data_IF_974822261007
#
_entry.id   IF_974822261007
#
_cell.length_a   1.000
_cell.length_b   1.000
_cell.length_c   1.000
_cell.angle_alpha   90.00
_cell.angle_beta   90.00
_cell.angle_gamma   90.00
#
_symmetry.space_group_name_H-M   'P 1'
#
loop_
_entity.id
_entity.type
_entity.pdbx_description
1 polymer ?
#
# COMPACT_ATOMS: atom_id res chain seq x y z
N UNK A 1 -0.11 7.90 -28.87
CA UNK A 1 -0.51 8.04 -27.70
C UNK A 1 -0.51 6.38 -27.26
N UNK A 2 0.69 5.84 -26.61
CA UNK A 2 -0.05 4.56 -26.18
C UNK A 2 -1.28 4.10 -25.97
N UNK A 3 -1.99 3.38 -26.31
CA UNK A 3 -3.50 3.26 -25.70
C UNK A 3 -3.54 2.13 -24.66
N UNK A 4 -3.72 2.75 -23.28
CA UNK A 4 -4.16 2.31 -21.96
C UNK A 4 -4.97 0.83 -22.41
N UNK A 5 -4.98 -0.32 -22.37
CA UNK A 5 -6.58 -1.13 -22.49
C UNK A 5 -6.60 -2.39 -20.86
N UNK A 6 -7.43 -2.31 -20.52
CA UNK A 6 -7.27 -3.28 -18.83
C UNK A 6 -8.03 -4.70 -19.31
N UNK A 7 -7.51 -5.16 -18.85
CA UNK A 7 -8.07 -6.60 -19.12
C UNK A 7 -7.83 -7.52 -17.90
N UNK A 8 -8.47 -8.73 -18.21
CA UNK A 8 -8.27 -9.69 -16.66
C UNK A 8 -6.95 -10.22 -16.99
N UNK A 9 -6.39 -10.50 -15.81
CA UNK A 9 -5.15 -11.35 -15.87
C UNK A 9 -4.89 -12.71 -16.25
N UNK A 10 -3.93 -13.28 -16.75
CA UNK A 10 -3.85 -14.12 -17.70
C UNK A 10 -2.30 -14.69 -16.61
N UNK A 11 -2.32 -16.20 -16.76
CA UNK A 11 -1.16 -16.62 -15.75
C UNK A 11 0.80 -15.96 -16.05
N UNK A 12 1.02 -15.64 -17.17
CA UNK A 12 2.00 -14.80 -18.25
C UNK A 12 2.25 -13.88 -17.56
N UNK A 13 0.93 -13.36 -16.88
CA UNK A 13 1.37 -11.84 -16.03
C UNK A 13 1.92 -11.73 -14.74
N UNK A 14 1.78 -13.11 -14.48
CA UNK A 14 2.07 -13.56 -13.18
C UNK A 14 3.56 -12.74 -12.52
N UNK A 15 4.64 -13.26 -12.96
CA UNK A 15 6.16 -12.63 -12.57
C UNK A 15 5.57 -11.06 -13.15
N UNK A 16 5.49 -9.87 -13.73
CA UNK A 16 5.48 -9.08 -13.99
C UNK A 16 4.23 -8.55 -12.73
N UNK A 17 3.09 -9.31 -12.67
CA UNK A 17 2.24 -8.46 -11.81
C UNK A 17 3.18 -8.45 -10.23
N UNK A 18 3.60 -9.89 -9.79
CA UNK A 18 4.11 -9.81 -8.57
C UNK A 18 5.55 -8.47 -8.23
N UNK A 19 6.41 -8.57 -9.79
CA UNK A 19 7.44 -7.28 -10.21
C UNK A 19 6.62 -5.69 -9.56
N UNK A 20 5.52 -5.54 -10.02
CA UNK A 20 4.91 -4.08 -10.14
C UNK A 20 4.65 -3.91 -8.71
N UNK A 21 4.03 -5.04 -7.48
CA UNK A 21 3.81 -5.10 -6.57
C UNK A 21 4.89 -4.59 -6.04
N UNK A 22 5.78 -5.32 -5.98
CA UNK A 22 6.87 -5.54 -5.15
C UNK A 22 7.37 -4.15 -5.24
N UNK A 23 7.78 -3.42 -6.19
CA UNK A 23 8.97 -2.23 -6.70
C UNK A 23 7.73 -1.37 -6.10
N UNK A 24 6.50 -1.37 -6.81
CA UNK A 24 5.39 -0.30 -5.77
C UNK A 24 5.29 0.19 -3.84
N UNK A 25 5.54 -1.06 -3.45
CA UNK A 25 5.27 -1.21 -2.15
C UNK A 25 6.62 -0.75 -1.62
N UNK A 26 8.14 -1.59 -2.06
CA UNK A 26 9.69 -1.00 -1.62
C UNK A 26 9.77 0.91 -1.75
N UNK A 27 8.77 1.46 -2.86
CA UNK A 27 9.00 3.05 -3.42
C UNK A 27 8.77 3.73 -1.57
N UNK A 28 8.03 3.06 -1.06
CA UNK A 28 7.21 3.83 0.13
C UNK A 28 8.40 3.52 1.62
N UNK A 29 9.30 2.96 1.28
CA UNK A 29 10.16 2.31 2.96
C UNK A 29 11.07 3.98 3.09
N UNK A 30 11.63 4.97 1.63
CA UNK A 30 12.36 5.82 2.54
C UNK A 30 10.95 7.60 2.92
N UNK A 31 9.82 6.94 2.20
CA UNK A 31 8.84 8.35 3.08
C UNK A 31 8.16 7.62 4.39
N UNK A 32 8.33 6.02 4.91
CA UNK A 32 8.02 5.83 6.32
C UNK A 32 8.90 5.96 6.93
N UNK A 33 10.35 5.69 6.40
CA UNK A 33 11.99 6.17 7.48
C UNK A 33 11.63 7.44 7.96
N UNK A 34 11.40 8.35 7.07
CA UNK A 34 11.16 10.05 7.45
C UNK A 34 9.93 10.46 8.51
N UNK A 35 9.09 9.60 7.38
CA UNK A 35 8.00 9.73 8.87
C UNK A 35 8.48 9.02 10.01
N UNK A 36 8.71 8.01 10.34
CA UNK A 36 10.02 7.27 11.44
C UNK A 36 10.41 8.71 12.42
N UNK A 37 11.17 9.17 11.87
CA UNK A 37 12.47 10.37 12.17
C UNK A 37 11.08 11.55 12.34
N UNK A 38 10.75 12.03 11.68
CA UNK A 38 9.30 12.86 12.59
C UNK A 38 9.29 13.11 13.33
N UNK A 39 8.59 11.63 14.41
CA UNK A 39 8.03 11.34 15.22
C UNK A 39 8.37 12.01 16.89
N UNK A 40 7.80 13.26 17.25
CA UNK A 40 8.70 13.74 18.67
C UNK A 40 9.21 12.52 19.42
N UNK A 41 8.54 11.24 19.75
CA UNK A 41 9.35 10.15 20.31
C UNK A 41 10.73 9.75 19.58
N UNK A 42 10.82 9.42 18.40
CA UNK A 42 11.87 9.56 17.54
C UNK A 42 13.10 10.33 17.92
N UNK A 43 12.74 11.60 17.96
CA UNK A 43 13.61 13.17 18.16
C UNK A 43 13.89 12.84 19.26
N UNK A 44 13.12 12.47 20.63
CA UNK A 44 13.47 12.18 22.16
C UNK A 44 14.57 11.53 22.35
N UNK A 45 14.01 10.31 21.65
CA UNK A 45 15.65 9.46 21.70
C UNK A 45 16.77 9.36 21.31
N UNK A 46 16.39 9.63 19.98
CA UNK A 46 18.37 10.35 19.46
C UNK A 46 18.65 11.28 20.26
N UNK A 47 18.09 12.44 20.58
CA UNK A 47 18.77 13.43 21.43
C UNK A 47 19.03 13.06 22.78
N UNK A 48 18.41 12.06 23.42
CA UNK A 48 18.82 11.83 24.77
C UNK A 48 20.25 10.79 24.84
N UNK A 49 19.85 9.87 23.27
CA UNK A 49 21.33 8.92 23.68
C UNK A 49 22.71 10.12 22.87
N UNK A 50 22.24 11.26 21.94
CA UNK A 50 23.50 12.11 22.07
C UNK A 50 24.26 12.51 23.21
N UNK A 51 22.75 13.14 24.11
CA UNK A 51 23.47 13.55 24.74
C UNK A 51 23.82 12.77 26.20
N UNK A 52 23.03 11.69 26.53
CA UNK A 52 24.20 10.81 27.14
C UNK A 52 25.51 10.19 26.77
N UNK A 53 25.86 10.17 25.39
CA UNK A 53 27.42 9.39 25.09
C UNK A 53 27.92 10.49 25.02
N UNK A 54 27.34 12.15 25.00
CA UNK A 54 28.42 12.95 24.73
C UNK A 54 29.19 13.15 26.20
N UNK A 55 28.21 13.12 27.24
CA UNK A 55 28.06 13.02 28.59
C UNK A 55 28.97 12.00 29.22
N UNK A 56 29.26 11.14 28.56
CA UNK A 56 30.30 9.82 29.45
C UNK A 56 31.49 10.03 28.32
N UNK A 57 31.66 10.24 27.66
CA UNK A 57 32.98 9.85 26.07
C UNK A 57 33.31 10.89 26.26
N UNK A 58 33.69 12.02 26.76
CA UNK A 58 34.09 13.65 26.50
C UNK A 58 34.77 13.70 25.29
N UNK A 59 33.93 12.89 24.12
CA UNK A 59 34.37 13.15 22.97
C UNK A 59 32.84 12.83 21.81
N UNK A 60 33.23 14.04 21.14
CA UNK A 60 31.63 14.03 19.97
C UNK A 60 31.76 13.24 19.34
N UNK A 61 33.01 12.29 18.96
CA UNK A 61 33.03 11.15 17.72
C UNK A 61 31.98 9.88 18.06
N UNK A 62 31.89 9.24 20.16
CA UNK A 62 31.16 8.50 19.92
C UNK A 62 29.21 8.66 20.11
N UNK A 63 28.96 9.50 19.90
CA UNK A 63 27.48 10.09 19.80
C UNK A 63 27.38 10.02 18.93
N UNK A 64 27.92 10.72 17.48
CA UNK A 64 27.54 10.82 16.28
C UNK A 64 27.77 9.05 15.52
N UNK A 65 28.81 8.28 16.25
CA UNK A 65 28.35 6.99 15.44
C UNK A 65 27.72 6.25 16.10
N UNK A 66 27.35 6.65 17.65
CA UNK A 66 26.19 5.42 18.12
C UNK A 66 24.87 6.13 17.15
N UNK A 67 24.38 7.87 17.13
CA UNK A 67 23.66 8.03 16.51
C UNK A 67 23.01 8.03 15.23
N UNK A 68 24.26 7.48 14.26
CA UNK A 68 24.54 7.05 12.88
C UNK A 68 23.80 4.77 12.89
N UNK A 69 24.59 4.88 13.63
CA UNK A 69 23.87 3.36 13.91
C UNK A 69 22.56 3.09 14.26
N UNK A 70 22.26 3.96 15.44
CA UNK A 70 20.49 3.88 15.62
C UNK A 70 19.32 4.28 14.06
N UNK A 71 20.50 5.28 13.50
CA UNK A 71 19.53 5.47 12.00
C UNK A 71 19.82 4.28 11.15
N UNK A 72 20.77 3.80 11.06
CA UNK A 72 20.87 2.63 10.02
C UNK A 72 19.82 1.40 10.56
N UNK A 73 20.30 1.08 11.74
CA UNK A 73 19.20 0.61 12.61
C UNK A 73 17.82 0.53 12.02
N UNK A 74 17.61 1.80 12.40
CA UNK A 74 15.73 2.79 12.44
C UNK A 74 15.39 1.61 10.74
N UNK A 75 15.97 2.24 9.73
CA UNK A 75 16.50 2.21 8.33
C UNK A 75 15.93 1.02 7.83
N UNK A 76 17.04 -0.06 8.58
CA UNK A 76 17.17 -1.55 8.26
C UNK A 76 15.32 -1.93 8.79
N UNK A 77 14.99 -1.91 9.82
CA UNK A 77 13.75 -2.48 10.73
C UNK A 77 12.72 -2.09 9.63
N UNK A 78 12.65 -0.29 8.54
CA UNK A 78 11.61 0.02 8.27
C UNK A 78 11.86 -0.74 7.03
N UNK A 79 12.45 -1.31 6.25
CA UNK A 79 13.12 -1.93 5.11
C UNK A 79 12.60 -3.78 5.09
N UNK A 80 13.05 -3.84 6.99
CA UNK A 80 11.94 -5.10 7.05
C UNK A 80 10.58 -5.15 7.41
N UNK A 81 10.52 -4.41 7.52
CA UNK A 81 9.15 -4.65 8.00
C UNK A 81 8.26 -5.00 6.61
N UNK A 82 8.74 -4.18 5.50
CA UNK A 82 7.90 -3.40 4.09
C UNK A 82 8.41 -4.94 3.29
N UNK A 83 9.31 -5.32 3.52
CA UNK A 83 9.93 -7.16 3.11
C UNK A 83 8.89 -8.66 3.27
N UNK A 84 8.88 -7.79 4.88
CA UNK A 84 7.52 -8.78 5.43
C UNK A 84 6.09 -8.78 4.98
N UNK A 85 5.85 -7.78 4.54
CA UNK A 85 4.53 -6.77 4.44
C UNK A 85 4.51 -8.06 2.71
N UNK A 86 5.59 -7.86 1.57
CA UNK A 86 5.65 -7.84 0.30
C UNK A 86 5.64 -9.23 0.32
N UNK A 87 6.63 -10.35 1.27
CA UNK A 87 6.73 -11.64 0.80
C UNK A 87 5.51 -12.31 1.86
N UNK A 88 4.42 -11.75 2.68
CA UNK A 88 3.33 -12.54 3.58
C UNK A 88 2.52 -11.84 2.24
N UNK A 89 2.31 -11.11 1.40
CA UNK A 89 1.38 -10.72 0.43
C UNK A 89 1.71 -11.64 -0.64
N UNK A 90 3.13 -11.74 -1.04
CA UNK A 90 3.07 -12.60 -2.11
C UNK A 90 2.90 -14.14 -2.11
N UNK A 91 2.87 -14.61 -0.80
CA UNK A 91 2.62 -16.03 -0.54
C UNK A 91 1.03 -16.20 -0.57
N UNK A 92 0.47 -15.22 0.57
CA UNK A 92 -1.06 -15.28 0.76
C UNK A 92 -1.98 -15.28 -0.64
N UNK A 93 -1.32 -14.07 -1.62
CA UNK A 93 -2.50 -14.26 -2.59
C UNK A 93 -1.65 -13.96 -4.08
N UNK A 94 -0.90 -13.45 -4.18
CA UNK A 94 0.05 -13.35 -5.66
C UNK A 94 0.73 -14.66 -6.05
N UNK A 95 1.05 -15.44 -5.45
CA UNK A 95 1.86 -16.73 -5.64
C UNK A 95 0.60 -17.69 -6.23
N UNK A 96 -0.76 -17.51 -5.57
CA UNK A 96 -2.33 -17.90 -5.64
C UNK A 96 -3.28 -17.38 -6.98
N UNK A 97 -2.55 -16.72 -7.52
CA UNK A 97 -4.07 -15.30 -8.25
C UNK A 97 -5.12 -16.22 -8.54
N UNK A 98 -4.46 -17.52 -9.58
CA UNK A 98 -5.97 -17.91 -10.16
C UNK A 98 -6.92 -18.39 -8.59
N UNK A 99 -6.53 -19.30 -8.14
CA UNK A 99 -7.32 -19.60 -6.84
C UNK A 99 -7.88 -18.65 -6.18
N UNK A 100 -7.26 -17.36 -6.04
CA UNK A 100 -7.98 -16.26 -5.08
C UNK A 100 -8.78 -15.57 -5.60
N UNK A 101 -8.46 -15.68 -7.00
CA UNK A 101 -9.29 -14.11 -7.58
C UNK A 101 -10.00 -14.34 -8.85
N UNK A 102 -9.93 -15.45 -9.43
CA UNK A 102 -10.38 -16.27 -10.72
C UNK A 102 -11.39 -17.23 -10.20
N UNK A 103 -11.21 -17.85 -9.59
CA UNK A 103 -12.20 -19.44 -9.37
C UNK A 103 -13.25 -18.62 -8.87
N UNK A 104 -13.54 -17.78 -8.37
CA UNK A 104 -14.72 -17.12 -7.02
C UNK A 104 -15.14 -16.27 -8.62
N UNK A 105 -16.82 -16.43 -8.28
CA UNK A 105 -17.27 -15.46 -9.30
C UNK A 105 -17.63 -13.93 -8.78
N UNK A 106 -17.69 -13.40 -7.33
CA UNK A 106 -17.49 -12.44 -6.69
C UNK A 106 -15.89 -11.81 -6.55
N UNK A 107 -15.20 -12.60 -7.73
CA UNK A 107 -13.30 -11.98 -7.15
C UNK A 107 -13.34 -11.78 -8.92
N UNK A 108 -12.24 -10.74 -8.90
CA UNK A 108 -11.44 -10.84 -9.93
C UNK A 108 -9.99 -10.06 -9.81
N UNK A 109 -9.11 -9.87 -10.87
CA UNK A 109 -7.97 -9.59 -11.26
C UNK A 109 -7.59 -9.12 -12.62
N UNK A 110 -7.33 -7.65 -12.21
CA UNK A 110 -7.19 -6.69 -13.73
C UNK A 110 -5.59 -6.43 -13.82
N UNK A 111 -5.41 -6.41 -15.03
CA UNK A 111 -4.02 -6.09 -15.45
C UNK A 111 -4.48 -4.61 -16.90
N UNK A 112 -3.25 -3.77 -16.35
CA UNK A 112 -3.48 -2.53 -17.41
C UNK A 112 -2.19 -2.75 -18.27
N UNK A 113 -2.19 -2.30 -19.91
CA UNK A 113 -1.59 -2.91 -20.49
C UNK A 113 -1.42 -1.48 -21.21
N UNK A 114 0.53 -1.15 -21.66
CA UNK A 114 0.40 -0.34 -22.33
C UNK A 114 1.94 -0.83 -23.40
N UNK A 115 1.50 -0.52 -24.83
CA UNK A 115 2.11 -1.57 -25.76
C UNK A 115 2.62 -2.60 -25.57
N UNK A 116 1.70 -4.02 -25.30
CA UNK A 116 1.69 -4.72 -25.24
C UNK A 116 2.52 -5.28 -23.98
N UNK A 117 2.62 -4.25 -22.98
CA UNK A 117 3.67 -4.79 -21.55
C UNK A 117 2.36 -4.33 -20.27
N UNK A 118 2.22 -4.95 -19.52
CA UNK A 118 1.69 -5.27 -18.34
C UNK A 118 2.46 -4.04 -17.69
N UNK A 119 1.42 -2.76 -17.05
CA UNK A 119 2.33 -1.41 -16.75
C UNK A 119 1.57 -1.01 -15.09
N UNK A 120 0.05 -1.91 -14.68
CA UNK A 120 -0.44 -1.77 -13.56
C UNK A 120 -1.37 -2.58 -13.34
N UNK A 121 -1.86 -2.96 -12.01
CA UNK A 121 -2.43 -4.19 -11.57
C UNK A 121 -3.75 -3.44 -11.02
N UNK A 122 -4.92 -4.54 -10.23
CA UNK A 122 -5.51 -4.38 -9.06
C UNK A 122 -6.50 -5.80 -8.96
N UNK A 123 -6.88 -6.18 -7.89
CA UNK A 123 -7.47 -7.04 -8.16
C UNK A 123 -9.17 -6.82 -7.21
N UNK A 124 -9.98 -7.41 -6.80
CA UNK A 124 -11.01 -7.27 -5.80
C UNK A 124 -11.45 -8.70 -5.40
N UNK A 125 -12.10 -9.02 -3.77
CA UNK A 125 -12.31 -9.45 -3.49
C UNK A 125 -13.75 -9.69 -2.18
N UNK A 126 -14.53 -10.15 -2.07
CA UNK A 126 -15.46 -10.06 -0.94
C UNK A 126 -15.07 -9.56 0.38
N UNK A 127 -14.71 -8.18 0.91
CA UNK A 127 -14.29 -7.68 2.06
C UNK A 127 -14.51 -8.83 3.32
N UNK A 128 -13.10 -9.03 3.71
CA UNK A 128 -12.89 -9.90 5.41
C UNK A 128 -13.46 -8.89 6.64
N UNK A 129 -13.24 -7.92 6.37
CA UNK A 129 -13.39 -6.71 7.48
C UNK A 129 -14.71 -6.11 7.84
N UNK A 130 -15.33 -5.96 6.49
CA UNK A 130 -16.41 -5.16 6.30
C UNK A 130 -17.60 -6.45 4.87
N UNK A 131 -17.79 -6.82 6.30
CA UNK A 131 -18.90 -7.80 5.47
C UNK A 131 -20.07 -7.57 4.88
N UNK A 132 -20.10 -8.20 2.97
CA UNK A 132 -21.12 -7.50 2.43
C UNK A 132 -20.65 -6.32 1.77
N UNK A 133 -19.30 -5.72 1.82
CA UNK A 133 -18.13 -4.81 0.60
C UNK A 133 -17.63 -5.93 0.07
N UNK A 134 -17.23 -4.79 -1.17
CA UNK A 134 -16.32 -5.52 -2.18
C UNK A 134 -14.44 -5.02 -1.40
N UNK A 135 -13.56 -5.66 -1.54
CA UNK A 135 -12.17 -5.04 -0.69
C UNK A 135 -11.51 -4.87 -2.29
N UNK A 136 -11.38 -4.03 -2.57
CA UNK A 136 -10.06 -3.49 -3.54
C UNK A 136 -8.30 -3.31 -2.98
N UNK A 137 -8.02 -4.53 -3.51
CA UNK A 137 -6.81 -4.88 -2.68
C UNK A 137 -5.56 -4.80 -4.70
N UNK A 138 -4.37 -4.88 -4.36
CA UNK A 138 -2.71 -4.86 -5.14
C UNK A 138 -3.23 -3.59 -6.13
N UNK A 139 -3.54 -2.65 -6.27
CA UNK A 139 -3.55 -1.67 -6.71
C UNK A 139 -2.09 -0.82 -6.89
N UNK A 140 -1.60 -1.28 -8.39
CA UNK A 140 0.07 -0.59 -8.61
C UNK A 140 0.10 0.05 -9.77
N UNK A 141 0.68 1.13 -10.15
CA UNK A 141 1.17 0.86 -11.14
C UNK A 141 2.79 1.82 -11.37
N UNK A 142 3.66 1.22 -12.43
CA UNK A 142 4.53 1.09 -12.97
C UNK A 142 4.76 2.89 -12.66
N UNK A 143 5.86 3.41 -12.25
CA UNK A 143 6.09 5.00 -11.75
C UNK A 143 5.94 5.29 -13.35
N UNK A 144 7.17 4.61 -13.82
CA UNK A 144 7.35 5.47 -15.72
C UNK A 144 5.43 5.69 -16.49
N UNK A 145 4.37 5.25 -15.90
CA UNK A 145 3.09 4.95 -16.39
C UNK A 145 2.00 6.02 -15.74
N UNK A 146 2.61 6.40 -14.18
CA UNK A 146 1.86 7.27 -13.89
C UNK A 146 1.23 8.91 -13.87
N UNK A 147 0.34 9.25 -13.37
CA UNK A 147 -0.51 10.47 -13.92
C UNK A 147 -0.91 10.17 -15.25
N UNK A 148 -1.17 9.44 -15.58
CA UNK A 148 -1.94 8.98 -17.01
C UNK A 148 -3.24 8.30 -16.63
N UNK A 149 -3.92 8.03 -15.31
CA UNK A 149 -5.24 8.42 -15.02
C UNK A 149 -5.22 6.68 -14.74
N UNK A 150 -4.09 5.91 -15.08
CA UNK A 150 -4.53 4.22 -15.01
C UNK A 150 -5.10 4.35 -13.92
N UNK A 151 -4.81 4.08 -12.60
CA UNK A 151 -4.77 3.84 -11.64
C UNK A 151 -6.27 4.22 -11.15
N UNK A 152 -6.86 5.32 -11.55
CA UNK A 152 -8.69 5.83 -11.58
C UNK A 152 -9.46 5.10 -12.50
N UNK A 153 -9.15 4.78 -13.52
CA UNK A 153 -9.57 3.35 -14.64
C UNK A 153 -9.85 2.09 -14.20
N UNK A 154 -8.83 1.67 -13.38
CA UNK A 154 -8.67 0.66 -12.55
C UNK A 154 -9.74 0.43 -11.26
N UNK A 155 -9.52 1.79 -10.88
CA UNK A 155 -10.17 1.40 -9.33
C UNK A 155 -11.81 1.34 -9.90
N UNK A 156 -12.45 2.16 -11.13
CA UNK A 156 -13.43 2.70 -11.92
C UNK A 156 -14.08 0.83 -11.96
N UNK A 157 -13.17 0.30 -12.61
CA UNK A 157 -13.69 -1.33 -12.83
C UNK A 157 -13.49 -1.90 -11.54
N UNK A 158 -13.07 -2.15 -10.57
CA UNK A 158 -13.54 -3.01 -9.67
C UNK A 158 -14.68 -2.22 -9.20
N UNK A 159 -14.82 -1.15 -9.06
CA UNK A 159 -16.46 -0.20 -8.73
C UNK A 159 -17.44 -0.80 -9.67
N UNK A 160 -17.32 -1.12 -10.99
CA UNK A 160 -18.26 -1.03 -11.81
C UNK A 160 -18.55 -2.61 -11.74
N UNK A 161 -17.37 -3.87 -11.54
CA UNK A 161 -17.46 -5.09 -11.59
C UNK A 161 -18.44 -5.53 -10.04
N UNK A 162 -18.02 -4.39 -8.87
CA UNK A 162 -19.12 -4.76 -8.00
C UNK A 162 -20.70 -4.33 -7.76
N UNK A 163 -20.81 -3.24 -8.74
CA UNK A 163 -22.18 -3.38 -8.73
C UNK A 163 -22.78 -3.91 -9.56
N UNK A 164 -22.18 -4.52 -10.51
CA UNK A 164 -22.76 -6.17 -11.38
C UNK A 164 -22.81 -7.33 -10.52
N UNK A 165 -22.08 -7.39 -9.53
CA UNK A 165 -22.13 -8.65 -8.09
C UNK A 165 -22.89 -7.90 -7.42
N UNK A 166 -23.70 -6.81 -7.23
CA UNK A 166 -24.69 -6.60 -6.50
C UNK A 166 -23.90 -5.85 -5.14
N UNK A 167 -22.62 -5.51 -4.82
CA UNK A 167 -22.38 -5.07 -3.75
C UNK A 167 -22.62 -3.90 -3.24
N UNK A 168 -23.00 -3.49 -2.46
CA UNK A 168 -23.10 -1.87 -2.22
C UNK A 168 -22.38 -0.75 -2.13
N UNK A 169 -20.67 -1.22 -1.67
CA UNK A 169 -19.39 -0.83 -1.70
C UNK A 169 -18.59 -1.20 -2.00
N UNK A 170 -17.54 -0.65 -2.25
CA UNK A 170 -15.73 -1.07 -2.26
C UNK A 170 -15.61 -0.38 -0.83
N UNK A 171 -14.28 -1.05 -0.38
CA UNK A 171 -13.74 -0.71 0.71
C UNK A 171 -12.07 -0.82 -0.10
N UNK A 172 -11.28 0.00 0.87
CA UNK A 172 -10.19 -0.40 0.45
C UNK A 172 -9.25 0.46 2.17
N UNK A 173 -7.62 -0.11 2.17
CA UNK A 173 -7.37 -0.26 3.28
C UNK A 173 -5.73 0.84 2.66
N UNK A 174 -5.26 1.89 2.59
CA UNK A 174 -4.06 2.57 2.55
C UNK A 174 -3.21 3.06 3.63
N UNK A 175 -2.30 3.01 3.60
CA UNK A 175 -1.53 3.93 4.98
C UNK A 175 -1.16 5.38 4.87
N UNK A 176 -1.26 6.16 5.82
CA UNK A 176 -1.05 7.22 6.16
C UNK A 176 -0.15 8.15 5.15
N UNK A 177 1.23 7.46 4.67
CA UNK A 177 2.28 7.79 4.42
C UNK A 177 2.09 7.97 2.88
N UNK A 178 0.85 6.67 2.86
CA UNK A 178 1.01 6.71 0.85
C UNK A 178 -0.05 7.85 -0.23
N UNK A 179 0.62 8.99 0.40
CA UNK A 179 -0.68 10.36 0.30
C UNK A 179 -0.86 10.19 -1.25
N UNK A 180 0.04 9.96 -2.13
CA UNK A 180 -0.64 9.92 -3.71
C UNK A 180 -1.70 8.52 -3.80
N UNK A 181 -1.78 7.78 -3.29
CA UNK A 181 -2.79 7.04 -2.92
C UNK A 181 -4.02 7.35 -2.18
N UNK A 182 -4.02 8.12 -1.52
CA UNK A 182 -5.16 8.59 -0.31
C UNK A 182 -6.14 9.65 -1.37
N UNK A 183 -4.84 10.45 -2.25
CA UNK A 183 -5.75 11.97 -3.29
C UNK A 183 -6.53 11.33 -4.60
N UNK A 184 -5.68 9.58 -4.95
CA UNK A 184 -6.36 8.94 -5.89
C UNK A 184 -7.79 9.10 -5.36
N UNK A 185 -7.88 8.19 -4.42
CA UNK A 185 -9.16 7.75 -3.69
C UNK A 185 -10.54 8.65 -3.66
N UNK A 186 -9.76 9.57 -2.97
CA UNK A 186 -10.43 10.93 -2.70
C UNK A 186 -11.17 11.40 -4.37
N UNK A 187 -10.33 11.49 -4.61
CA UNK A 187 -10.66 12.00 -6.53
C UNK A 187 -11.39 11.32 -7.16
N UNK A 188 -11.44 10.06 -6.88
CA UNK A 188 -12.22 8.64 -7.46
C UNK A 188 -13.65 8.48 -6.71
N UNK A 189 -14.13 9.46 -5.49
CA UNK A 189 -15.02 9.38 -4.77
C UNK A 189 -15.17 8.63 -3.38
N UNK A 190 -14.20 8.15 -3.14
CA UNK A 190 -13.86 7.44 -1.72
C UNK A 190 -13.89 8.35 -0.80
N UNK A 191 -14.47 8.02 0.10
CA UNK A 191 -14.66 8.52 1.59
C UNK A 191 -13.56 7.95 2.67
N UNK A 192 -12.59 8.80 3.62
CA UNK A 192 -12.41 8.39 4.68
C UNK A 192 -13.24 8.26 5.94
N UNK A 193 -13.17 6.63 6.20
CA UNK A 193 -14.01 5.91 7.21
C UNK A 193 -13.97 6.16 8.63
N UNK A 194 -12.53 5.49 8.80
CA UNK A 194 -11.40 5.49 9.82
C UNK A 194 -10.05 5.26 10.27
N UNK A 195 -9.06 5.30 11.04
CA UNK A 195 -8.02 5.50 10.79
C UNK A 195 -7.45 4.36 12.06
N UNK A 196 -7.04 3.30 12.30
CA UNK A 196 -6.16 2.12 12.94
C UNK A 196 -4.96 1.90 12.50
N UNK A 197 -4.61 1.49 13.62
CA UNK A 197 -3.35 0.67 14.19
C UNK A 197 -3.34 -0.89 13.44
N UNK A 198 -2.45 -1.42 12.93
CA UNK A 198 -2.15 -2.77 12.51
C UNK A 198 -2.02 -3.57 14.11
N UNK A 199 -2.41 -4.38 14.69
CA UNK A 199 -2.29 -5.10 15.84
C UNK A 199 -0.54 -5.33 15.97
N UNK A 200 -0.10 -5.37 15.05
CA UNK A 200 1.41 -6.05 15.12
C UNK A 200 2.28 -4.62 15.61
N UNK A 201 3.13 -5.38 16.80
CA UNK A 201 3.85 -4.68 17.70
C UNK A 201 4.75 -3.46 17.76
N UNK A 202 4.67 -3.58 16.48
CA UNK A 202 6.25 -2.46 15.87
C UNK A 202 5.25 -1.65 14.99
N UNK A 203 3.94 -1.77 14.48
CA UNK A 203 3.07 -0.54 13.99
C UNK A 203 2.75 0.63 14.90
N UNK A 204 2.46 -0.15 16.31
CA UNK A 204 2.15 1.40 17.57
C UNK A 204 3.32 1.61 17.68
N UNK A 205 4.54 1.14 18.17
CA UNK A 205 6.40 2.17 18.18
C UNK A 205 6.24 2.65 17.00
N UNK A 206 6.19 2.93 15.57
CA UNK A 206 6.30 3.52 14.52
C UNK A 206 4.83 4.46 13.91
N UNK A 207 4.36 4.58 14.58
CA UNK A 207 2.62 5.15 14.35
C UNK A 207 1.89 4.85 13.48
N UNK A 208 2.44 4.19 12.44
CA UNK A 208 2.19 3.87 11.30
C UNK A 208 0.64 3.22 10.82
N UNK A 209 0.03 4.10 10.94
CA UNK A 209 -1.61 3.76 10.42
C UNK A 209 -2.11 3.89 8.80
N UNK A 210 -3.10 2.39 9.10
CA UNK A 210 -3.91 2.24 8.06
C UNK A 210 -5.05 3.58 8.00
N UNK A 211 -5.82 3.60 6.72
CA UNK A 211 -6.80 4.54 6.37
C UNK A 211 -7.73 3.40 6.06
N UNK A 212 -8.97 2.78 6.21
CA UNK A 212 -10.05 2.71 5.43
C UNK A 212 -10.21 3.52 4.86
N UNK A 213 -10.65 3.71 3.65
CA UNK A 213 -11.59 4.41 2.41
C UNK A 213 -12.72 3.44 2.35
N UNK A 214 -14.15 4.15 1.47
CA UNK A 214 -15.12 3.77 1.80
C UNK A 214 -15.57 4.22 0.55
N UNK A 215 -16.49 3.37 -0.93
CA UNK A 215 -17.06 4.62 -1.80
C UNK A 215 -18.20 3.40 -2.06
N UNK A 216 -19.17 4.11 -1.63
CA UNK A 216 -20.67 4.16 -1.73
C UNK A 216 -21.39 3.96 -3.22
N UNK A 217 -21.60 2.64 -3.57
CA UNK A 217 -22.14 2.38 -4.89
C UNK A 217 -23.52 2.62 -5.19
N UNK A 218 -24.15 2.24 -4.18
CA UNK A 218 -25.87 2.80 -3.82
C UNK A 218 -25.81 4.19 -3.62
N UNK A 219 -26.23 4.96 -4.92
CA UNK A 219 -26.21 6.26 -4.96
C UNK A 219 -28.25 5.95 -4.73
N UNK A 220 -28.46 6.21 -3.73
CA UNK A 220 -30.10 6.80 -3.52
C UNK A 220 -29.90 7.51 -4.67
N UNK A 221 -31.41 6.80 -5.60
CA UNK A 221 -32.29 7.68 -6.55
C UNK A 221 -32.45 8.99 -6.16
N UNK A 222 -32.42 10.27 -6.70
CA UNK A 222 -33.34 10.88 -6.29
C UNK A 222 -34.15 11.26 -7.60
#
# INVERSE_FOLDING_TARGET
MAGITIRRFEEDDKETVKEIFTMGMSEHVPSSFMHLLKQPLTQMILMVTFCALLASSKSVLLPVVGVTLLLAGAKQLVGYLFNSYIDTSLRKDLDHIQETYLENKDSCFWVAESDGRVVATVACLPAEREPGCMELKRLSVRRTHRGMGIAKALSRTVADFSRERGFPAVVLYTSVVQTDAQRLYENVGYTRVREFVIPEPIAKITNFTLIEFKLDLLQRGK
#
